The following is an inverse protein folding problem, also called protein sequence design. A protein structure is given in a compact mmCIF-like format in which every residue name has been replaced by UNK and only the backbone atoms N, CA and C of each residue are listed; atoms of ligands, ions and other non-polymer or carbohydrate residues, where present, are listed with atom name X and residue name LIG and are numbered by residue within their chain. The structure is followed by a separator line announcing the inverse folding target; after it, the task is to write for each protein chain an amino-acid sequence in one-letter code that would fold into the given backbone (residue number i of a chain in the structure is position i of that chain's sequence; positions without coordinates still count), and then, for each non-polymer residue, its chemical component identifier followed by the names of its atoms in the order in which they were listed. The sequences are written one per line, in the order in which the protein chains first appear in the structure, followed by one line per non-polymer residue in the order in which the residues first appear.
data_IF_975830549421
#
_entry.id   IF_975830549421
#
_cell.length_a   1.000
_cell.length_b   1.000
_cell.length_c   1.000
_cell.angle_alpha   90.00
_cell.angle_beta   90.00
_cell.angle_gamma   90.00
#
_symmetry.space_group_name_H-M   'P 1'
#
loop_
_entity.id
_entity.type
_entity.pdbx_description
1 polymer ?
#
# COMPACT_ATOMS: atom_id res chain seq x y z
N UNK A 1 32.45 -4.45 17.09
CA UNK A 1 31.24 -4.39 15.41
C UNK A 1 30.16 -4.40 16.27
N UNK A 2 29.65 -5.43 17.05
CA UNK A 2 28.41 -5.52 17.38
C UNK A 2 27.58 -4.28 18.39
N UNK A 3 28.92 -3.02 18.97
CA UNK A 3 28.39 -1.97 19.68
C UNK A 3 28.37 -0.75 18.54
N UNK A 4 29.33 -1.02 17.45
CA UNK A 4 29.22 -0.11 16.38
C UNK A 4 28.18 -0.05 15.23
N UNK A 5 27.61 -1.41 15.50
CA UNK A 5 25.96 -1.84 15.06
C UNK A 5 24.97 -1.21 15.52
N UNK A 6 25.04 -1.55 16.59
CA UNK A 6 23.89 -0.95 17.90
C UNK A 6 24.08 0.69 18.09
N UNK A 7 25.10 1.14 17.82
CA UNK A 7 25.53 2.39 18.13
C UNK A 7 24.89 3.17 16.75
N UNK A 8 24.87 2.76 15.45
CA UNK A 8 24.31 3.09 14.10
C UNK A 8 22.82 2.96 14.28
N UNK A 9 22.18 1.67 14.63
CA UNK A 9 21.06 1.35 14.10
C UNK A 9 20.34 2.67 15.52
N UNK A 10 20.71 3.02 16.61
CA UNK A 10 20.15 3.86 17.74
C UNK A 10 20.73 4.72 16.92
N UNK A 11 21.56 5.87 16.27
CA UNK A 11 21.78 7.10 15.43
C UNK A 11 20.33 7.31 14.40
N UNK A 12 20.05 5.76 13.84
CA UNK A 12 19.50 5.88 12.79
C UNK A 12 17.80 5.19 13.57
N UNK A 13 17.71 5.34 14.52
CA UNK A 13 16.11 5.04 14.78
C UNK A 13 15.45 5.36 14.48
N UNK A 14 14.84 6.46 13.82
CA UNK A 14 13.77 7.00 13.07
C UNK A 14 13.63 6.60 11.63
N UNK A 15 14.69 5.66 10.93
CA UNK A 15 14.64 5.17 9.88
C UNK A 15 13.72 3.45 9.90
N UNK A 16 13.64 3.22 11.65
CA UNK A 16 12.92 2.03 11.60
C UNK A 16 11.33 2.18 11.99
N UNK A 17 10.34 1.68 11.72
CA UNK A 17 8.94 1.35 12.31
C UNK A 17 8.54 1.09 13.44
N UNK A 18 8.17 1.62 14.23
CA UNK A 18 7.80 0.75 15.22
C UNK A 18 6.13 0.39 15.83
N UNK A 19 5.70 -0.37 16.89
CA UNK A 19 4.10 -0.88 16.88
C UNK A 19 3.87 0.54 17.13
N UNK A 20 4.11 1.80 17.89
CA UNK A 20 3.34 3.04 17.96
C UNK A 20 3.42 3.64 16.53
N UNK A 21 4.28 3.74 15.56
CA UNK A 21 4.45 4.34 14.42
C UNK A 21 4.89 3.30 13.22
N UNK A 22 3.94 2.96 12.90
CA UNK A 22 4.27 1.54 11.91
C UNK A 22 4.21 2.05 10.57
N UNK A 23 3.93 3.23 10.20
CA UNK A 23 3.92 4.13 8.91
C UNK A 23 5.26 5.50 9.01
N UNK A 24 6.00 5.44 8.13
CA UNK A 24 6.63 7.01 7.32
C UNK A 24 5.73 7.26 6.29
N UNK A 25 6.27 8.61 6.01
CA UNK A 25 5.32 9.48 5.44
C UNK A 25 6.86 9.83 4.27
N UNK A 26 6.41 9.92 2.79
CA UNK A 26 7.80 10.18 1.77
C UNK A 26 7.15 11.81 1.62
N UNK A 27 8.24 12.40 2.57
CA UNK A 27 8.07 14.08 1.99
C UNK A 27 8.24 14.38 0.81
N UNK A 28 7.10 14.95 0.29
CA UNK A 28 6.69 15.89 -0.58
C UNK A 28 6.36 14.91 -1.99
N UNK A 29 6.32 13.62 -2.10
CA UNK A 29 6.11 12.91 -3.06
C UNK A 29 4.52 12.56 -3.41
N UNK A 30 3.81 12.52 -4.06
CA UNK A 30 2.07 12.61 -4.09
C UNK A 30 2.40 11.99 -5.89
N UNK A 31 1.75 10.70 -5.74
CA UNK A 31 1.21 9.33 -6.55
C UNK A 31 -0.19 9.81 -7.70
N UNK A 32 0.17 10.31 -8.77
CA UNK A 32 -0.93 10.61 -9.78
C UNK A 32 -1.28 9.25 -10.02
N UNK A 33 -2.50 8.90 -10.19
CA UNK A 33 -3.04 7.85 -11.33
C UNK A 33 -3.78 8.36 -12.48
N UNK A 34 -3.18 7.88 -13.51
CA UNK A 34 -3.56 8.53 -15.04
C UNK A 34 -4.47 7.71 -15.28
N UNK A 35 -5.64 7.92 -15.94
CA UNK A 35 -6.59 7.36 -16.01
C UNK A 35 -6.29 7.18 -17.63
N UNK A 36 -6.74 6.70 -19.00
CA UNK A 36 -6.92 7.01 -20.33
C UNK A 36 -8.18 7.51 -20.96
N UNK A 37 -9.21 7.82 -20.17
CA UNK A 37 -10.46 7.99 -20.04
C UNK A 37 -10.52 9.57 -19.40
N UNK A 38 -11.06 10.27 -20.04
CA UNK A 38 -11.99 11.62 -19.60
C UNK A 38 -13.17 11.38 -19.05
N UNK A 39 -13.55 12.78 -17.90
CA UNK A 39 -14.99 12.85 -17.32
C UNK A 39 -16.00 13.04 -18.54
N UNK A 40 -17.49 12.37 -18.44
CA UNK A 40 -17.81 11.94 -17.27
C UNK A 40 -17.23 10.40 -17.28
N UNK A 41 -16.46 9.89 -16.35
CA UNK A 41 -16.06 8.44 -16.47
C UNK A 41 -16.72 7.18 -16.62
N UNK A 42 -16.52 6.30 -17.18
CA UNK A 42 -16.89 5.32 -17.43
C UNK A 42 -18.06 4.53 -16.54
N UNK A 43 -19.26 3.97 -16.34
CA UNK A 43 -19.53 3.86 -15.12
C UNK A 43 -19.40 2.55 -14.90
N UNK A 44 -18.66 1.81 -15.34
CA UNK A 44 -17.66 0.51 -15.13
C UNK A 44 -16.78 0.72 -13.90
N UNK A 45 -16.24 1.86 -13.87
CA UNK A 45 -15.01 2.25 -12.59
C UNK A 45 -16.24 2.78 -11.41
N UNK A 46 -17.24 2.83 -11.63
CA UNK A 46 -18.22 3.17 -10.07
C UNK A 46 -19.34 1.95 -9.84
N UNK A 47 -17.91 1.15 -9.35
CA UNK A 47 -18.79 -0.41 -8.75
C UNK A 47 -19.34 -0.10 -7.26
N UNK A 48 -20.39 -0.57 -6.60
CA UNK A 48 -20.79 -0.51 -5.62
C UNK A 48 -20.48 -1.82 -4.99
N UNK A 49 -20.20 -1.62 -3.66
CA UNK A 49 -19.46 -2.47 -2.47
C UNK A 49 -20.72 -3.99 -2.71
N UNK A 50 -19.55 -4.63 -2.68
CA UNK A 50 -19.94 -6.10 -2.76
C UNK A 50 -20.79 -6.86 -1.54
N UNK A 51 -21.64 -7.85 -1.48
CA UNK A 51 -22.25 -8.29 -0.55
C UNK A 51 -21.30 -9.60 0.86
N UNK A 52 -20.97 -8.56 2.02
CA UNK A 52 -20.63 -9.83 2.71
C UNK A 52 -21.31 -10.28 4.15
N UNK A 53 -20.01 -11.65 4.12
CA UNK A 53 -20.92 -12.07 5.57
C UNK A 53 -20.35 -11.15 6.78
N UNK A 54 -21.74 -11.69 7.95
CA UNK A 54 -21.09 -10.80 9.18
C UNK A 54 -19.85 -10.80 9.32
N UNK A 55 -19.01 -12.40 9.41
CA UNK A 55 -17.66 -12.02 9.96
C UNK A 55 -16.62 -11.12 9.03
N UNK A 56 -17.04 -11.18 7.66
CA UNK A 56 -16.25 -10.49 6.56
C UNK A 56 -16.48 -8.95 7.03
N UNK A 57 -17.50 -8.70 7.19
CA UNK A 57 -18.17 -6.80 7.43
C UNK A 57 -17.47 -6.48 9.22
N UNK A 58 -17.69 -7.12 10.26
CA UNK A 58 -16.76 -7.19 11.48
C UNK A 58 -15.30 -6.99 10.83
N UNK A 59 -14.93 -8.16 9.90
CA UNK A 59 -13.24 -7.84 9.91
C UNK A 59 -13.07 -6.18 8.62
N UNK A 60 -13.86 -6.35 8.22
CA UNK A 60 -13.87 -4.87 7.12
C UNK A 60 -13.60 -3.99 8.07
N UNK A 61 -14.59 -3.69 8.78
CA UNK A 61 -14.81 -2.52 10.02
C UNK A 61 -13.69 -2.19 11.05
N UNK A 62 -13.17 -3.52 11.10
CA UNK A 62 -11.59 -3.30 12.32
C UNK A 62 -10.74 -2.93 11.32
N UNK A 63 -10.15 -3.56 10.21
CA UNK A 63 -9.02 -2.71 8.78
C UNK A 63 -9.91 -1.27 8.41
N UNK A 64 -10.88 -0.60 8.01
CA UNK A 64 -11.34 0.34 8.11
C UNK A 64 -10.62 1.43 9.05
N UNK A 65 -11.22 1.11 10.61
CA UNK A 65 -10.77 1.93 11.25
C UNK A 65 -9.22 1.83 11.64
N UNK A 66 -8.38 0.47 11.65
CA UNK A 66 -6.96 0.82 12.21
C UNK A 66 -5.96 1.69 10.97
N UNK A 67 -7.17 1.50 9.32
CA UNK A 67 -6.54 2.59 8.22
C UNK A 67 -7.02 3.58 8.86
N UNK A 68 -8.04 4.03 9.17
CA UNK A 68 -8.16 5.58 9.70
C UNK A 68 -7.35 5.84 11.03
N UNK A 69 -6.86 5.56 11.52
CA UNK A 69 -6.16 5.68 13.13
C UNK A 69 -5.02 6.12 12.45
N UNK A 70 -4.45 5.32 11.48
CA UNK A 70 -3.04 5.46 10.99
C UNK A 70 -3.22 6.74 9.58
N UNK A 71 -4.16 7.56 9.42
CA UNK A 71 -4.20 8.10 8.97
C UNK A 71 -4.41 7.78 6.97
N UNK A 72 -4.46 6.30 6.52
CA UNK A 72 -4.73 6.19 5.24
C UNK A 72 -5.64 6.20 4.71
N UNK A 73 -6.99 6.17 5.24
CA UNK A 73 -8.28 6.18 4.86
C UNK A 73 -8.46 7.46 5.73
N UNK A 74 -9.86 8.45 5.06
CA UNK A 74 -10.29 9.42 5.23
C UNK A 74 -11.95 9.13 4.88
N UNK A 75 -12.84 9.34 6.21
CA UNK A 75 -14.60 9.90 5.32
C UNK A 75 -14.40 10.58 4.12
N UNK A 76 -14.92 10.13 3.08
CA UNK A 76 -15.44 11.17 2.40
C UNK A 76 -16.41 11.69 2.53
N UNK A 77 -16.91 13.45 2.94
CA UNK A 77 -17.98 14.05 3.16
C UNK A 77 -19.16 14.04 2.34
N UNK A 78 -20.60 14.23 2.58
CA UNK A 78 -21.50 14.08 1.60
C UNK A 78 -21.59 15.00 0.66
N UNK A 79 -20.75 15.76 0.55
CA UNK A 79 -20.87 17.49 -0.52
C UNK A 79 -20.04 16.62 -1.27
N UNK A 80 -18.88 15.71 -1.16
CA UNK A 80 -17.80 15.38 -2.23
C UNK A 80 -18.29 14.64 -2.97
N UNK A 81 -18.37 14.87 -4.33
CA UNK A 81 -18.72 14.15 -5.65
C UNK A 81 -17.55 12.74 -5.46
N UNK A 82 -18.03 12.10 -5.89
CA UNK A 82 -17.46 10.42 -6.05
C UNK A 82 -17.40 10.03 -7.46
N UNK A 83 -16.53 10.08 -7.90
CA UNK A 83 -16.85 9.68 -9.56
C UNK A 83 -15.95 8.08 -9.93
N UNK A 84 -15.54 7.74 -8.96
CA UNK A 84 -14.41 6.65 -8.88
C UNK A 84 -14.84 5.48 -7.78
N UNK A 85 -15.13 4.19 -7.94
CA UNK A 85 -15.46 3.31 -6.50
C UNK A 85 -14.97 1.97 -6.79
N UNK A 86 -14.32 1.65 -5.95
CA UNK A 86 -13.67 0.01 -5.97
C UNK A 86 -14.07 -0.67 -5.07
N UNK A 87 -14.85 -1.78 -4.83
CA UNK A 87 -15.46 -2.49 -3.91
C UNK A 87 -14.13 -3.02 -3.00
N UNK A 88 -14.59 -3.48 -1.59
CA UNK A 88 -13.07 -4.05 -1.48
C UNK A 88 -13.84 -5.44 -0.61
N UNK A 89 -13.06 -6.22 -0.41
CA UNK A 89 -13.24 -7.74 0.25
C UNK A 89 -12.36 -8.22 0.98
N UNK A 90 -12.52 -9.45 1.95
CA UNK A 90 -12.14 -9.91 2.77
C UNK A 90 -11.81 -11.21 2.66
N UNK A 91 -10.04 -11.22 2.40
CA UNK A 91 -9.39 -12.92 2.18
C UNK A 91 -9.07 -13.68 3.01
N UNK A 92 -9.10 -14.68 3.47
CA UNK A 92 -8.65 -15.65 5.31
C UNK A 92 -7.81 -16.34 4.58
N UNK A 93 -6.68 -15.58 5.16
CA UNK A 93 -5.28 -17.28 5.54
C UNK A 93 -4.47 -17.22 6.98
N UNK A 94 -4.64 -18.28 6.69
CA UNK A 94 -3.91 -18.55 8.23
C UNK A 94 -5.02 -18.44 9.82
N UNK A 95 -6.00 -18.06 9.45
CA UNK A 95 -6.86 -17.64 10.43
C UNK A 95 -6.51 -16.17 10.81
N UNK A 96 -6.15 -15.11 9.77
CA UNK A 96 -6.27 -14.02 9.75
C UNK A 96 -6.29 -13.34 8.40
N UNK A 97 -7.62 -12.16 8.78
CA UNK A 97 -8.06 -11.88 7.66
C UNK A 97 -7.38 -10.56 6.75
N UNK A 98 -7.69 -10.16 5.83
CA UNK A 98 -6.66 -9.11 4.82
C UNK A 98 -7.73 -8.58 3.89
N UNK A 99 -7.78 -7.46 4.37
CA UNK A 99 -8.78 -6.51 3.17
C UNK A 99 -7.96 -6.00 2.10
N UNK A 100 -8.59 -6.50 0.89
CA UNK A 100 -8.52 -6.73 -0.38
C UNK A 100 -9.12 -5.25 -1.32
N UNK A 101 -8.87 -4.68 -2.06
CA UNK A 101 -9.28 -3.88 -3.21
C UNK A 101 -9.03 -4.67 -3.98
N UNK A 102 -10.36 -4.45 -4.61
CA UNK A 102 -10.91 -4.68 -6.07
C UNK A 102 -10.60 -3.66 -7.53
N UNK A 103 -9.28 -3.42 -7.57
CA UNK A 103 -9.07 -2.55 -8.73
C UNK A 103 -9.22 -3.24 -10.09
N UNK A 104 -9.33 -3.98 -10.02
CA UNK A 104 -9.22 -4.88 -11.59
C UNK A 104 -10.26 -4.20 -12.93
N UNK A 105 -11.32 -3.45 -12.59
CA UNK A 105 -12.27 -2.88 -13.46
C UNK A 105 -11.35 -1.36 -13.13
N UNK A 106 -10.48 -0.49 -12.45
CA UNK A 106 -9.72 0.83 -12.54
C UNK A 106 -9.09 0.57 -13.55
N UNK A 107 -8.30 -0.45 -13.48
CA UNK A 107 -6.83 -0.96 -14.19
C UNK A 107 -7.05 -0.98 -15.40
N UNK A 108 -8.10 -1.48 -16.10
CA UNK A 108 -8.61 -1.70 -17.37
C UNK A 108 -8.40 -0.10 -17.79
N UNK A 109 -8.49 1.00 -17.02
CA UNK A 109 -8.70 2.77 -17.77
C UNK A 109 -7.19 3.24 -16.82
N UNK A 110 -6.23 2.36 -16.26
CA UNK A 110 -4.74 3.00 -15.73
C UNK A 110 -3.89 2.93 -16.84
N UNK A 111 -3.25 3.64 -16.97
CA UNK A 111 -2.32 3.96 -17.90
C UNK A 111 -0.81 3.58 -17.35
N UNK A 112 -0.23 2.26 -17.61
CA UNK A 112 0.64 1.49 -16.82
C UNK A 112 1.80 2.18 -17.04
N UNK A 113 2.54 2.64 -15.07
CA UNK A 113 4.05 3.32 -15.31
C UNK A 113 5.10 1.65 -15.24
N UNK A 114 6.10 2.11 -16.19
CA UNK A 114 6.65 1.00 -16.41
C UNK A 114 8.07 0.97 -15.58
N UNK A 115 7.94 0.62 -14.45
CA UNK A 115 9.56 0.87 -13.63
C UNK A 115 10.17 -1.18 -14.34
N UNK A 116 10.90 -1.28 -14.62
CA UNK A 116 11.50 -1.88 -15.05
C UNK A 116 12.59 -2.85 -13.92
N UNK A 117 12.18 -3.92 -13.12
CA UNK A 117 12.74 -4.51 -11.93
C UNK A 117 14.41 -5.26 -13.06
N UNK A 118 14.93 -5.39 -12.36
CA UNK A 118 16.16 -5.90 -12.41
C UNK A 118 16.03 -7.46 -12.80
N UNK A 119 16.62 -7.84 -13.73
CA UNK A 119 16.64 -8.87 -13.78
C UNK A 119 17.72 -9.96 -12.62
N UNK A 120 16.90 -11.20 -12.04
CA UNK A 120 17.72 -11.35 -10.69
C UNK A 120 18.96 -12.10 -11.49
N UNK A 121 19.14 -12.39 -12.02
CA UNK A 121 20.72 -13.12 -12.81
C UNK A 121 21.30 -12.21 -12.83
N UNK A 122 21.31 -10.24 -12.88
CA UNK A 122 22.02 -9.31 -13.01
C UNK A 122 22.30 -8.89 -11.53
N UNK A 123 21.15 -9.34 -11.13
CA UNK A 123 21.13 -9.33 -9.66
C UNK A 123 22.02 -9.84 -8.57
N UNK A 124 21.69 -11.27 -8.73
CA UNK A 124 22.56 -12.27 -8.77
C UNK A 124 24.24 -12.10 -8.88
N UNK A 125 24.81 -11.71 -9.76
CA UNK A 125 26.09 -11.45 -10.66
C UNK A 125 26.69 -10.23 -9.80
N UNK A 126 25.79 -9.32 -9.83
CA UNK A 126 26.37 -8.19 -9.15
C UNK A 126 26.14 -8.36 -7.53
N UNK A 127 25.54 -9.29 -7.13
CA UNK A 127 25.59 -9.11 -5.38
C UNK A 127 27.08 -10.27 -5.09
N UNK A 128 27.25 -11.30 -6.06
CA UNK A 128 28.46 -12.30 -6.08
C UNK A 128 29.90 -11.57 -5.67
N UNK A 129 30.03 -10.04 -5.89
CA UNK A 129 31.22 -9.36 -5.86
C UNK A 129 31.56 -8.69 -4.64
N UNK A 130 30.32 -8.53 -3.73
CA UNK A 130 30.14 -7.75 -2.94
C UNK A 130 30.65 -8.66 -0.93
N UNK A 131 31.33 -8.28 -0.36
CA UNK A 131 31.41 -8.77 0.95
C UNK A 131 30.53 -8.93 1.83
N UNK A 132 29.91 -7.76 1.83
CA UNK A 132 28.53 -7.61 2.78
C UNK A 132 27.60 -7.34 1.91
N UNK A 133 25.99 -7.70 2.17
CA UNK A 133 24.94 -7.69 1.53
C UNK A 133 24.07 -7.58 3.03
N UNK A 134 23.35 -6.25 2.37
CA UNK A 134 22.13 -5.76 3.61
C UNK A 134 20.83 -6.07 2.98
N UNK A 135 19.76 -6.62 3.58
CA UNK A 135 18.68 -6.42 2.99
C UNK A 135 17.53 -5.98 4.03
N UNK A 136 16.56 -4.80 3.29
CA UNK A 136 15.98 -3.89 3.97
C UNK A 136 14.80 -4.18 3.11
N UNK A 137 13.64 -4.13 4.41
CA UNK A 137 12.35 -3.93 3.42
C UNK A 137 11.51 -2.80 4.43
N UNK A 138 10.58 -1.99 3.17
CA UNK A 138 9.80 -1.44 4.24
C UNK A 138 8.23 -1.72 4.31
N UNK A 139 7.82 -1.48 5.59
CA UNK A 139 7.17 -1.55 6.67
C UNK A 139 6.12 -0.98 5.68
N UNK A 140 4.83 -1.64 5.11
CA UNK A 140 3.47 -1.15 4.62
C UNK A 140 4.01 -0.05 3.39
N UNK A 141 5.03 -0.03 2.83
CA UNK A 141 5.51 0.80 1.58
C UNK A 141 4.49 1.33 1.13
N UNK A 142 3.41 0.90 0.44
CA UNK A 142 2.59 1.61 -0.52
C UNK A 142 1.59 2.79 0.60
N UNK A 143 1.74 2.09 1.73
CA UNK A 143 0.95 3.51 2.58
C UNK A 143 1.54 4.97 3.05
N UNK A 144 2.84 4.74 2.53
CA UNK A 144 3.76 6.24 3.13
C UNK A 144 4.08 6.91 1.53
N UNK A 145 3.19 7.11 0.54
CA UNK A 145 2.92 8.40 -0.57
C UNK A 145 1.55 9.38 -0.78
N UNK A 146 1.59 9.89 1.02
CA UNK A 146 0.20 10.78 1.28
C UNK A 146 0.85 12.13 1.31
#
# INVERSE_FOLDING_TARGET
MKEKLIDLLFKYKNAFSTDKEPLGAIIGHKVDIILDVEKPYPPLIRIPAYPASASAREALEVHIKELMDLGVLRKVGHNEQVEVTTPVIITWHSGKSRMVWDFRALNTYTIPERYPTPRMHETLTQLSQVKFITAINYQKGFHQNF
#
